data_IF_965889050927
#
_entry.id   IF_965889050927
#
_cell.length_a   1.000
_cell.length_b   1.000
_cell.length_c   1.000
_cell.angle_alpha   90.00
_cell.angle_beta   90.00
_cell.angle_gamma   90.00
#
_symmetry.space_group_name_H-M   'P 1'
#
loop_
_entity.id
_entity.type
_entity.pdbx_description
1 polymer ?
#
# COMPACT_ATOMS: atom_id res chain seq x y z
N UNK A 1 -5.56 -7.26 -17.95
CA UNK A 1 -5.24 -6.23 -16.82
C UNK A 1 -6.24 -6.09 -15.65
N UNK A 2 -5.98 -6.08 -14.68
CA UNK A 2 -6.82 -5.60 -13.63
C UNK A 2 -6.86 -4.43 -14.02
N UNK A 3 -8.39 -3.44 -13.79
CA UNK A 3 -8.56 -2.28 -13.37
C UNK A 3 -8.53 -1.94 -11.68
N UNK A 4 -8.29 -1.03 -11.06
CA UNK A 4 -7.85 -0.55 -10.09
C UNK A 4 -9.09 -1.17 -9.34
N UNK A 5 -10.44 -0.97 -9.48
CA UNK A 5 -11.60 -1.79 -8.85
C UNK A 5 -11.43 -2.98 -8.67
N UNK A 6 -10.78 -3.94 -9.98
CA UNK A 6 -10.74 -5.32 -9.41
C UNK A 6 -9.50 -5.56 -8.70
N UNK A 7 -8.45 -5.32 -8.74
CA UNK A 7 -7.36 -5.05 -8.28
C UNK A 7 -8.08 -5.01 -6.15
N UNK A 8 -8.50 -4.32 -5.76
CA UNK A 8 -9.02 -3.84 -4.76
C UNK A 8 -10.47 -4.95 -4.06
N UNK A 9 -11.19 -5.23 -4.90
CA UNK A 9 -11.53 -6.14 -4.70
C UNK A 9 -11.27 -7.69 -4.89
N UNK A 10 -9.91 -7.95 -5.11
CA UNK A 10 -8.98 -9.29 -4.98
C UNK A 10 -8.51 -8.93 -3.81
N UNK A 11 -7.74 -7.67 -3.42
CA UNK A 11 -7.36 -7.51 -1.89
C UNK A 11 -8.29 -7.59 -0.57
N UNK A 12 -9.79 -7.35 -0.79
CA UNK A 12 -10.32 -7.74 0.19
C UNK A 12 -11.13 -9.11 0.54
N UNK A 13 -10.72 -10.12 -0.59
CA UNK A 13 -10.69 -11.30 -0.22
C UNK A 13 -9.74 -12.00 0.56
N UNK A 14 -8.69 -11.20 0.92
CA UNK A 14 -7.74 -11.47 2.21
C UNK A 14 -8.39 -11.65 3.23
N UNK A 15 -8.00 -13.21 3.79
CA UNK A 15 -8.45 -13.53 5.37
C UNK A 15 -8.35 -12.18 6.14
N UNK A 16 -9.74 -11.74 6.98
CA UNK A 16 -9.22 -10.59 7.85
C UNK A 16 -9.42 -9.02 7.39
N UNK A 17 -9.62 -9.08 5.72
CA UNK A 17 -9.22 -7.63 5.37
C UNK A 17 -10.40 -6.99 5.40
N UNK A 18 -10.62 -5.39 5.84
CA UNK A 18 -11.84 -4.64 6.10
C UNK A 18 -11.42 -3.32 5.74
N UNK A 19 -10.56 -3.21 5.06
CA UNK A 19 -10.37 -2.09 3.81
C UNK A 19 -9.22 -2.15 3.06
N UNK A 20 -9.27 -1.77 1.45
CA UNK A 20 -8.00 -1.56 0.76
C UNK A 20 -8.46 -0.22 -0.01
N UNK A 21 -7.23 0.01 -0.19
CA UNK A 21 -6.85 1.50 -0.89
C UNK A 21 -5.67 1.55 -2.17
N UNK A 22 -6.30 2.10 -2.94
CA UNK A 22 -4.68 2.47 -4.16
C UNK A 22 -4.72 3.95 -3.57
N UNK A 23 -3.43 4.31 -3.30
CA UNK A 23 -3.15 5.35 -2.63
C UNK A 23 -1.63 6.41 -3.46
N UNK A 24 -2.11 7.55 -4.12
CA UNK A 24 -0.77 8.19 -4.18
C UNK A 24 0.18 9.03 -3.03
N UNK A 25 0.97 8.78 -2.61
CA UNK A 25 1.82 8.82 -1.30
C UNK A 25 2.39 10.34 -1.76
N UNK A 26 2.54 10.42 -2.93
CA UNK A 26 3.01 12.46 -3.51
C UNK A 26 1.73 13.21 -2.67
N UNK A 27 0.81 13.03 -3.38
CA UNK A 27 -0.41 13.96 -3.55
C UNK A 27 -1.62 13.53 -2.10
N UNK A 28 -1.45 12.36 -1.85
CA UNK A 28 -2.26 11.68 -0.65
C UNK A 28 -3.80 11.37 -0.99
N UNK A 29 -3.54 11.50 -2.45
CA UNK A 29 -5.18 11.10 -2.97
C UNK A 29 -5.59 9.85 -3.16
N UNK A 30 -6.65 9.00 -2.58
CA UNK A 30 -7.01 7.48 -2.95
C UNK A 30 -7.56 7.93 -4.53
N UNK A 31 -6.99 6.84 -5.13
CA UNK A 31 -6.81 6.73 -6.45
C UNK A 31 -8.70 5.35 -6.42
N UNK A 32 -8.71 4.54 -5.61
CA UNK A 32 -9.43 4.45 -5.18
C UNK A 32 -9.73 3.52 -4.00
N UNK A 33 -11.10 3.01 -3.52
CA UNK A 33 -10.87 2.56 -2.25
C UNK A 33 -12.20 1.52 -1.80
N UNK A 34 -11.88 0.44 -0.97
CA UNK A 34 -13.25 -0.18 -0.58
C UNK A 34 -13.07 -0.91 0.57
N UNK A 35 -13.94 -1.31 1.42
CA UNK A 35 -14.13 -1.61 2.50
C UNK A 35 -14.82 -0.16 3.69
N UNK A 36 -13.71 -0.85 4.63
CA UNK A 36 -13.66 0.29 5.95
C UNK A 36 -12.40 0.83 6.00
N UNK A 37 -12.22 1.84 6.61
CA UNK A 37 -10.77 2.76 7.34
C UNK A 37 -11.47 2.89 8.81
N UNK A 38 -10.23 3.13 9.63
CA UNK A 38 -10.51 3.85 10.79
C UNK A 38 -10.85 5.38 10.59
N UNK A 39 -11.59 5.82 11.44
CA UNK A 39 -12.14 6.70 11.49
C UNK A 39 -13.45 7.17 10.52
N UNK A 40 -13.60 6.19 9.49
CA UNK A 40 -14.94 5.86 8.74
C UNK A 40 -14.76 7.26 7.31
N UNK A 41 -13.61 7.55 7.32
CA UNK A 41 -13.29 8.57 6.19
C UNK A 41 -12.17 8.09 5.36
N UNK A 42 -12.55 7.64 3.76
CA UNK A 42 -11.20 7.01 3.31
C UNK A 42 -10.44 8.31 2.57
N UNK A 43 -10.23 9.36 2.92
CA UNK A 43 -9.85 10.62 1.80
C UNK A 43 -8.97 10.78 3.16
N UNK A 44 -9.36 10.95 4.41
CA UNK A 44 -8.49 11.41 5.40
C UNK A 44 -7.05 10.04 5.76
N UNK A 45 -8.02 8.97 5.60
CA UNK A 45 -7.14 8.13 5.84
C UNK A 45 -5.97 7.47 4.95
N UNK A 46 -6.42 8.00 3.65
CA UNK A 46 -5.46 7.84 2.38
C UNK A 46 -4.22 8.59 3.07
N UNK A 47 -4.89 10.22 3.29
CA UNK A 47 -4.01 11.12 2.97
C UNK A 47 -2.69 10.95 4.49
N UNK A 48 -3.60 10.77 5.47
CA UNK A 48 -2.82 10.32 6.62
C UNK A 48 -1.34 9.41 6.46
N UNK A 49 -1.92 8.18 5.97
CA UNK A 49 -1.31 6.89 5.03
C UNK A 49 0.15 7.49 4.64
N UNK A 50 -0.65 8.30 3.28
CA UNK A 50 0.50 8.68 2.25
C UNK A 50 1.77 9.94 2.75
N UNK A 51 1.49 10.32 3.99
CA UNK A 51 2.41 11.24 4.85
C UNK A 51 3.54 10.02 5.26
N UNK A 52 3.03 9.09 6.06
CA UNK A 52 4.02 7.66 6.44
C UNK A 52 4.90 7.32 5.26
N UNK A 53 4.34 7.00 4.25
CA UNK A 53 4.77 6.05 3.34
C UNK A 53 5.66 7.36 2.35
N UNK A 54 5.70 8.84 2.40
CA UNK A 54 6.66 9.66 2.01
C UNK A 54 7.36 10.05 3.06
N UNK A 55 7.49 9.89 4.15
CA UNK A 55 8.70 10.00 5.34
C UNK A 55 9.47 8.70 5.02
N UNK A 56 8.72 7.61 5.31
CA UNK A 56 9.49 6.46 4.85
C UNK A 56 10.79 6.11 3.46
N UNK A 57 9.80 6.64 2.57
CA UNK A 57 10.23 7.08 1.57
C UNK A 57 11.40 8.02 1.30
N UNK A 58 11.29 8.98 1.94
CA UNK A 58 12.64 9.93 1.77
C UNK A 58 13.96 9.88 2.92
N UNK A 59 13.19 8.98 4.04
CA UNK A 59 14.07 8.89 4.83
C UNK A 59 15.21 7.67 4.88
N UNK A 60 16.87 8.08 5.02
CA UNK A 60 18.13 7.74 4.65
C UNK A 60 18.60 6.57 5.37
N UNK A 61 17.48 7.01 7.21
CA UNK A 61 17.27 5.34 7.54
C UNK A 61 16.70 4.08 7.28
N UNK A 62 15.67 4.30 6.57
CA UNK A 62 15.03 3.20 5.54
C UNK A 62 15.60 3.23 4.22
N UNK A 63 15.97 4.17 3.38
CA UNK A 63 16.42 4.26 2.14
C UNK A 63 18.20 4.33 1.92
N UNK A 64 19.10 3.25 1.85
CA UNK A 64 20.09 3.78 2.21
C UNK A 64 20.70 3.64 0.58
N UNK A 65 21.64 4.63 0.14
CA UNK A 65 22.07 4.55 -1.23
C UNK A 65 22.26 3.71 -2.02
N UNK A 66 21.72 2.76 -2.55
CA UNK A 66 22.27 2.28 -3.36
C UNK A 66 23.47 2.07 -4.60
N UNK A 67 23.53 3.60 -4.98
CA UNK A 67 24.42 4.11 -6.02
C UNK A 67 23.44 4.68 -7.27
N UNK A 68 24.00 4.61 -8.28
CA UNK A 68 23.29 5.40 -9.83
C UNK A 68 22.20 4.46 -10.36
N UNK A 69 22.43 3.13 -10.27
CA UNK A 69 21.92 1.45 -10.69
C UNK A 69 20.74 1.16 -10.24
N UNK A 70 19.93 1.70 -9.37
CA UNK A 70 19.05 1.00 -8.53
C UNK A 70 17.72 1.85 -8.82
N UNK A 71 17.79 3.17 -9.20
CA UNK A 71 16.85 4.13 -9.44
C UNK A 71 15.19 3.33 -10.06
N UNK A 72 15.05 2.46 -10.28
CA UNK A 72 14.09 1.68 -11.06
C UNK A 72 13.14 1.35 -9.89
N UNK A 73 13.53 0.82 -8.78
CA UNK A 73 12.84 0.39 -7.58
C UNK A 73 12.32 1.17 -6.24
N UNK A 74 11.51 1.34 -5.95
CA UNK A 74 10.75 1.82 -4.83
C UNK A 74 11.98 1.41 -3.61
N UNK A 75 12.66 2.51 -2.80
CA UNK A 75 13.88 1.68 -1.88
C UNK A 75 13.38 1.13 -0.57
N UNK A 76 11.58 0.98 -0.23
CA UNK A 76 11.19 0.58 0.20
C UNK A 76 10.07 -1.00 -0.45
N UNK A 77 10.07 -1.50 -0.06
CA UNK A 77 9.20 -2.72 -0.50
C UNK A 77 7.89 -2.35 -0.24
N UNK A 78 7.57 -2.56 1.42
CA UNK A 78 6.47 -2.41 2.26
C UNK A 78 6.99 -1.85 3.72
N UNK A 79 5.43 -1.23 4.16
CA UNK A 79 5.43 -1.00 5.35
C UNK A 79 4.44 -2.08 6.37
N UNK A 80 4.67 -1.86 7.64
CA UNK A 80 3.51 -2.95 8.41
C UNK A 80 3.53 -2.36 9.62
N UNK A 81 2.41 -1.08 9.90
CA UNK A 81 2.10 -0.71 11.19
C UNK A 81 1.33 -1.51 11.91
N UNK A 82 1.71 -2.23 12.56
CA UNK A 82 0.92 -2.69 13.93
C UNK A 82 0.18 -2.33 15.33
N UNK A 83 -0.93 -2.60 15.35
CA UNK A 83 -1.78 -1.81 15.59
C UNK A 83 -2.33 -3.23 17.15
N UNK A 84 -2.92 -3.00 18.17
CA UNK A 84 -3.40 -3.85 19.38
C UNK A 84 -4.46 -4.96 18.30
N UNK A 85 -5.38 -4.74 17.21
CA UNK A 85 -6.36 -5.27 16.77
C UNK A 85 -6.07 -5.84 15.68
N UNK A 86 -5.09 -4.81 15.12
CA UNK A 86 -5.18 -4.87 13.26
C UNK A 86 -3.46 -4.14 12.70
N UNK A 87 -3.49 -4.56 11.66
CA UNK A 87 -2.51 -4.60 10.79
C UNK A 87 -2.51 -2.87 9.57
N UNK A 88 -1.20 -2.53 9.46
CA UNK A 88 -1.94 -1.32 8.00
C UNK A 88 -1.15 -2.08 6.99
N UNK A 89 -1.08 -2.60 6.13
CA UNK A 89 0.10 -2.47 5.24
C UNK A 89 0.36 -2.32 4.44
N UNK A 90 1.18 -0.67 3.87
CA UNK A 90 1.41 -0.39 2.69
C UNK A 90 2.50 -0.60 1.60
N UNK A 91 2.28 -1.18 0.58
CA UNK A 91 2.64 -2.15 -0.82
C UNK A 91 3.07 -1.01 -1.50
N UNK A 92 4.07 -0.43 -1.56
CA UNK A 92 4.92 0.11 -3.00
C UNK A 92 4.75 -0.40 -4.22
N UNK A 93 3.98 0.26 -5.16
CA UNK A 93 3.49 -0.26 -6.47
C UNK A 93 4.95 0.01 -7.48
N UNK A 94 5.88 -0.91 -7.94
CA UNK A 94 6.98 -0.73 -8.91
C UNK A 94 6.12 0.02 -10.27
N UNK A 95 6.74 1.01 -10.74
CA UNK A 95 5.92 1.77 -11.75
C UNK A 95 6.48 2.11 -12.96
N UNK A 96 6.40 2.26 -14.01
CA UNK A 96 7.73 1.99 -15.00
C UNK A 96 7.74 3.88 -15.64
N UNK A 97 6.71 4.77 -14.80
CA UNK A 97 6.61 5.66 -14.79
C UNK A 97 6.80 6.58 -13.67
N UNK A 98 7.02 8.05 -13.35
CA UNK A 98 7.37 8.24 -12.23
C UNK A 98 5.73 8.04 -11.03
N UNK A 99 5.07 7.49 -11.08
CA UNK A 99 4.12 6.88 -10.55
C UNK A 99 4.41 6.58 -8.95
N UNK A 100 4.21 7.28 -8.00
CA UNK A 100 4.30 7.39 -6.48
C UNK A 100 2.77 6.74 -5.70
N UNK A 101 2.94 5.44 -6.54
CA UNK A 101 1.56 4.52 -5.28
C UNK A 101 1.75 3.54 -4.46
N UNK A 102 1.09 3.31 -3.56
CA UNK A 102 0.91 2.35 -2.89
C UNK A 102 -0.64 1.49 -2.68
N UNK A 103 -0.25 0.41 -2.43
CA UNK A 103 -1.73 -0.36 -2.20
C UNK A 103 -1.89 -0.39 -0.32
N UNK A 104 -2.59 0.43 0.00
CA UNK A 104 -2.85 0.39 1.32
C UNK A 104 -4.21 -0.74 1.92
N UNK A 105 -3.92 -1.97 2.80
CA UNK A 105 -4.96 -2.69 3.47
C UNK A 105 -4.86 -2.81 4.80
N UNK A 106 -6.17 -2.38 5.49
CA UNK A 106 -6.37 -2.27 6.76
C UNK A 106 -6.74 -4.14 6.82
N UNK A 107 -5.83 -4.43 7.91
CA UNK A 107 -6.01 -6.31 8.02
C UNK A 107 -6.52 -6.28 9.97
N UNK A 108 -7.59 -6.98 10.03
CA UNK A 108 -7.89 -7.76 11.40
C UNK A 108 -6.91 -8.38 12.20
N UNK A 109 -6.06 -8.50 13.75
CA UNK A 109 -5.22 -9.23 13.85
C UNK A 109 -5.99 -10.23 14.18
N UNK A 110 -7.26 -11.09 15.11
CA UNK A 110 -8.14 -11.91 14.95
C UNK A 110 -8.02 -12.56 14.09
N UNK A 111 -8.36 -12.51 13.05
CA UNK A 111 -8.61 -13.45 11.64
C UNK A 111 -8.17 -13.72 10.57
N UNK A 112 -7.10 -12.50 10.31
CA UNK A 112 -6.40 -11.84 8.99
C UNK A 112 -4.94 -12.50 9.22
N UNK A 113 -4.48 -13.11 7.74
CA UNK A 113 -3.15 -13.80 7.72
C UNK A 113 -2.19 -12.55 7.26
N UNK A 114 -1.46 -12.36 7.90
CA UNK A 114 -0.24 -11.40 7.36
C UNK A 114 0.36 -11.69 6.59
N UNK A 115 1.12 -12.29 6.76
CA UNK A 115 2.08 -13.71 5.32
C UNK A 115 1.52 -13.89 4.56
N UNK A 116 0.09 -13.93 4.36
CA UNK A 116 -0.51 -14.28 2.96
C UNK A 116 -0.59 -12.74 2.62
N UNK A 117 -1.27 -12.19 2.98
CA UNK A 117 -1.55 -10.40 2.96
C UNK A 117 -0.38 -10.20 1.65
N UNK A 118 0.96 -9.71 2.53
CA UNK A 118 2.04 -9.13 2.04
C UNK A 118 2.56 -10.31 0.93
N UNK A 119 2.27 -11.75 0.90
CA UNK A 119 2.32 -12.22 -0.25
C UNK A 119 1.36 -11.78 -1.77
N UNK A 120 0.40 -11.58 -1.79
CA UNK A 120 -0.81 -11.50 -2.13
C UNK A 120 -0.71 -9.83 -2.77
N UNK A 121 -0.62 -9.15 -2.19
CA UNK A 121 -0.47 -8.03 -2.17
C UNK A 121 1.22 -7.41 -3.18
N UNK A 122 2.49 -8.15 -2.72
CA UNK A 122 3.15 -8.07 -3.90
C UNK A 122 2.95 -8.04 -5.20
N UNK A 123 2.07 -9.52 -5.46
CA UNK A 123 1.40 -10.31 -6.70
C UNK A 123 0.76 -9.20 -7.18
N UNK A 124 -0.04 -8.44 -6.39
CA UNK A 124 -0.73 -7.61 -6.89
C UNK A 124 -0.08 -6.31 -7.75
N UNK A 125 0.15 -6.16 -6.53
CA UNK A 125 1.33 -4.28 -7.03
C UNK A 125 2.30 -4.81 -8.57
N UNK A 126 2.95 -6.40 -8.06
CA UNK A 126 3.51 -6.23 -9.82
C UNK A 126 2.86 -6.90 -11.13
N UNK A 127 1.39 -6.48 -10.76
CA UNK A 127 1.01 -6.87 -12.00
C UNK A 127 -0.43 -5.64 -11.72
N UNK A 128 0.18 -4.38 -11.29
CA UNK A 128 -0.53 -3.16 -11.42
C UNK A 128 0.28 -2.41 -12.61
N UNK A 129 -0.53 -2.23 -13.67
CA UNK A 129 0.38 -1.52 -14.97
C UNK A 129 -0.45 0.13 -14.72
N UNK A 130 -0.12 1.11 -13.93
CA UNK A 130 -0.33 2.43 -14.18
C UNK A 130 0.15 2.85 -15.91
N UNK A 131 -1.24 3.13 -16.70
CA UNK A 131 -0.67 3.22 -18.11
C UNK A 131 -0.89 4.83 -18.14
#
# INVERSE_FOLDING_TARGET
MPGIDECLLEAMRLPGARGAALVDWTSGLALGSVGEFPGGDHEVAAAEAAEVARLTAEQRAFTPDHGEDDRADPPVEDLIISNRDSYHLLRFVPTSFDSSVFLHVWLGRSDGNLALARIRLGEMAGRLVLG
#
